data_IF_871120702687
#
_entry.id   IF_871120702687
#
_cell.length_a   1.000
_cell.length_b   1.000
_cell.length_c   1.000
_cell.angle_alpha   90.00
_cell.angle_beta   90.00
_cell.angle_gamma   90.00
#
_symmetry.space_group_name_H-M   'P 1'
#
loop_
_entity.id
_entity.type
_entity.pdbx_description
1 polymer ?
#
# COMPACT_ATOMS: atom_id res chain seq x y z
N UNK A 1 -14.07 -6.12 51.44
CA UNK A 1 -12.95 -6.30 50.40
C UNK A 1 -13.14 -5.98 48.97
N UNK A 2 -12.93 -5.07 48.75
CA UNK A 2 -13.57 -4.57 46.84
C UNK A 2 -12.08 -4.86 45.79
N UNK A 3 -12.30 -5.94 44.72
CA UNK A 3 -11.43 -5.27 43.97
C UNK A 3 -12.08 -4.85 42.67
N UNK A 4 -11.01 -3.54 43.06
CA UNK A 4 -10.83 -2.44 41.54
C UNK A 4 -10.50 -3.14 40.62
N UNK A 5 -11.21 -3.45 39.67
CA UNK A 5 -10.65 -4.14 38.03
C UNK A 5 -10.52 -3.00 37.35
N UNK A 6 -8.97 -2.90 37.28
CA UNK A 6 -8.57 -1.88 36.19
C UNK A 6 -9.25 -2.13 34.81
N UNK A 7 -9.79 -1.45 33.68
CA UNK A 7 -10.10 -1.70 32.24
C UNK A 7 -8.77 -1.12 31.61
N UNK A 8 -8.39 -1.84 31.14
CA UNK A 8 -7.77 -1.38 29.82
C UNK A 8 -8.05 -0.98 28.72
N UNK A 9 -8.18 0.22 28.53
CA UNK A 9 -8.88 0.38 27.17
C UNK A 9 -7.52 0.14 26.25
N UNK A 10 -7.58 -0.58 25.44
CA UNK A 10 -6.95 -0.69 24.06
C UNK A 10 -7.45 0.28 23.26
N UNK A 11 -6.23 1.20 22.68
CA UNK A 11 -6.36 2.35 21.87
C UNK A 11 -6.11 1.73 20.72
N UNK A 12 -6.98 1.85 19.49
CA UNK A 12 -6.63 1.60 18.25
C UNK A 12 -5.54 2.11 17.71
N UNK A 13 -4.80 1.86 17.16
CA UNK A 13 -3.39 1.83 16.72
C UNK A 13 -3.88 2.56 15.24
N UNK A 14 -4.01 4.07 15.18
CA UNK A 14 -3.86 4.66 13.62
C UNK A 14 -2.49 4.40 13.44
N UNK A 15 -3.19 3.87 11.89
CA UNK A 15 -1.77 3.30 11.43
C UNK A 15 -0.96 4.05 10.86
N UNK A 16 0.39 4.08 10.91
CA UNK A 16 1.32 5.55 10.95
C UNK A 16 1.11 6.07 9.61
N UNK A 17 1.04 7.21 9.07
CA UNK A 17 0.80 8.08 8.16
C UNK A 17 1.93 7.46 6.98
N UNK A 18 1.86 7.46 5.76
CA UNK A 18 2.48 7.67 4.31
C UNK A 18 4.10 7.94 4.93
N UNK A 19 4.84 7.79 4.78
CA UNK A 19 6.09 8.25 4.47
C UNK A 19 6.58 9.65 3.35
N UNK A 20 6.50 10.37 4.00
CA UNK A 20 6.63 11.81 3.13
C UNK A 20 8.32 12.28 2.36
N UNK A 21 9.24 11.49 3.36
CA UNK A 21 10.56 11.93 2.84
C UNK A 21 11.21 10.63 2.40
N UNK A 22 12.00 11.06 1.14
CA UNK A 22 13.11 9.67 0.77
C UNK A 22 13.65 8.74 1.86
N UNK A 23 13.39 7.71 1.65
CA UNK A 23 14.57 6.73 2.73
C UNK A 23 13.47 6.75 4.22
N UNK A 24 12.98 7.35 4.07
CA UNK A 24 11.86 6.92 5.37
C UNK A 24 10.56 5.66 5.54
N UNK A 25 10.96 5.21 6.53
CA UNK A 25 10.53 4.08 6.15
C UNK A 25 8.68 3.85 7.39
N UNK A 26 7.94 2.99 6.72
CA UNK A 26 6.12 2.74 7.98
C UNK A 26 5.89 1.30 7.68
N UNK A 27 5.74 1.22 9.14
CA UNK A 27 5.29 -0.35 9.20
C UNK A 27 3.52 -0.13 9.06
N UNK A 28 2.73 -1.34 8.37
CA UNK A 28 1.35 -0.86 8.07
C UNK A 28 1.09 -2.75 8.16
N UNK A 29 -0.19 -2.59 7.08
CA UNK A 29 -0.90 -3.81 6.70
C UNK A 29 -1.42 -3.81 5.66
N UNK A 30 -1.33 -5.22 5.08
CA UNK A 30 -2.26 -5.41 3.64
C UNK A 30 -3.46 -4.78 3.68
N UNK A 31 -4.49 -4.22 3.17
CA UNK A 31 -5.62 -4.30 3.52
C UNK A 31 -6.32 -4.82 2.09
N UNK A 32 -6.14 -4.82 0.69
CA UNK A 32 -6.18 -5.94 -0.33
C UNK A 32 -5.13 -6.15 -1.08
N UNK A 33 -5.10 -7.34 -2.02
CA UNK A 33 -4.66 -7.70 -2.99
C UNK A 33 -5.68 -7.84 -3.92
N UNK A 34 -5.14 -7.14 -5.71
CA UNK A 34 -6.76 -7.50 -6.43
C UNK A 34 -5.17 -7.18 -7.84
N UNK A 35 -6.13 -7.77 -8.75
CA UNK A 35 -5.77 -7.25 -10.60
C UNK A 35 -5.66 -5.54 -10.53
N UNK A 36 -4.92 -4.78 -11.94
CA UNK A 36 -4.66 -3.68 -11.50
C UNK A 36 -6.59 -3.36 -12.41
N UNK A 37 -7.04 -4.06 -12.79
CA UNK A 37 -8.13 -3.55 -13.16
C UNK A 37 -9.50 -4.87 -12.73
N UNK A 38 -10.62 -3.94 -12.65
CA UNK A 38 -11.87 -5.18 -12.81
C UNK A 38 -12.71 -4.48 -13.66
N UNK A 39 -13.38 -5.13 -14.23
CA UNK A 39 -14.65 -5.14 -15.25
C UNK A 39 -15.62 -4.58 -14.79
N UNK A 40 -15.91 -3.10 -15.44
CA UNK A 40 -16.86 -2.15 -15.01
C UNK A 40 -18.47 -2.90 -14.96
N UNK A 41 -19.03 -3.72 -15.93
CA UNK A 41 -20.32 -4.05 -15.64
C UNK A 41 -20.42 -5.57 -14.77
N UNK A 42 -19.25 -6.29 -14.44
CA UNK A 42 -19.88 -7.37 -13.01
C UNK A 42 -19.10 -7.41 -12.11
N UNK A 43 -17.97 -6.14 -12.21
CA UNK A 43 -17.49 -5.89 -11.07
C UNK A 43 -16.07 -7.53 -10.56
N UNK A 44 -15.82 -8.03 -11.96
CA UNK A 44 -15.04 -8.86 -11.45
C UNK A 44 -13.79 -8.50 -11.51
N UNK A 45 -12.51 -9.12 -11.13
CA UNK A 45 -11.03 -9.23 -11.45
C UNK A 45 -10.91 -9.24 -13.16
N UNK A 46 -9.96 -8.16 -13.62
CA UNK A 46 -9.51 -8.72 -15.16
C UNK A 46 -8.02 -9.51 -15.46
N UNK A 47 -8.28 -10.84 -15.38
CA UNK A 47 -6.92 -11.08 -15.52
C UNK A 47 -5.74 -10.67 -16.33
N UNK A 48 -4.56 -10.95 -15.54
CA UNK A 48 -3.47 -10.59 -16.70
C UNK A 48 -3.32 -9.25 -16.61
N UNK A 49 -4.40 -8.33 -16.10
CA UNK A 49 -4.81 -6.79 -16.09
C UNK A 49 -3.53 -6.31 -15.55
N UNK A 50 -2.74 -6.69 -14.65
CA UNK A 50 -1.83 -6.16 -13.78
C UNK A 50 -1.86 -6.49 -12.08
N UNK A 51 -1.30 -6.33 -11.25
CA UNK A 51 -1.52 -6.22 -9.74
C UNK A 51 -1.27 -4.62 -9.27
N UNK A 52 -2.60 -4.78 -7.88
CA UNK A 52 -2.58 -3.53 -7.39
C UNK A 52 -2.28 -4.57 -5.71
N UNK A 53 -2.54 -3.19 -5.23
CA UNK A 53 -2.07 -3.57 -3.16
C UNK A 53 -2.35 -2.32 -2.64
N UNK A 54 -3.33 -2.61 -1.74
CA UNK A 54 -3.63 -1.70 -0.89
C UNK A 54 -3.56 -1.55 0.56
N UNK A 55 -3.28 -0.71 1.11
CA UNK A 55 -2.54 -0.77 2.81
C UNK A 55 -3.29 0.17 3.77
N UNK A 56 -3.48 -0.58 5.29
CA UNK A 56 -4.11 0.16 5.85
C UNK A 56 -3.90 1.52 6.46
N UNK A 57 -2.84 1.81 6.05
CA UNK A 57 -2.79 3.09 6.42
C UNK A 57 -3.05 4.26 4.98
N UNK A 58 -3.28 3.78 4.12
CA UNK A 58 -4.07 4.45 2.83
C UNK A 58 -3.01 4.35 1.46
N UNK A 59 -2.44 3.62 1.85
CA UNK A 59 -1.31 3.56 0.92
C UNK A 59 -1.71 2.69 -0.10
N UNK A 60 -0.83 3.01 -1.58
CA UNK A 60 -1.37 1.75 -2.43
C UNK A 60 -0.08 1.76 -3.59
N UNK A 61 0.19 0.79 -4.34
CA UNK A 61 0.22 0.78 -5.20
C UNK A 61 0.19 -0.22 -6.43
N UNK A 62 0.53 -0.14 -7.34
CA UNK A 62 -0.36 -0.59 -8.74
C UNK A 62 1.00 -0.88 -9.82
N UNK A 63 1.13 -2.30 -10.41
CA UNK A 63 1.64 -2.34 -11.81
C UNK A 63 0.84 -2.72 -12.97
N UNK A 64 0.84 -2.69 -13.82
CA UNK A 64 0.42 -3.53 -15.40
C UNK A 64 0.93 -4.74 -15.48
N UNK A 65 2.29 -5.14 -14.88
CA UNK A 65 2.37 -6.73 -14.61
C UNK A 65 1.89 -7.08 -13.81
N UNK A 66 1.65 -8.40 -13.52
CA UNK A 66 1.52 -9.33 -12.13
C UNK A 66 2.73 -9.70 -11.71
N UNK A 67 2.75 -8.97 -10.28
CA UNK A 67 3.98 -9.21 -9.62
C UNK A 67 3.71 -10.18 -8.59
N UNK A 68 4.77 -11.07 -8.45
CA UNK A 68 4.17 -12.60 -8.02
C UNK A 68 4.57 -12.59 -7.12
N UNK A 69 5.05 -11.47 -6.32
CA UNK A 69 5.11 -11.01 -4.73
C UNK A 69 3.91 -10.34 -4.22
N UNK A 70 3.22 -9.61 -4.81
CA UNK A 70 2.08 -9.32 -4.60
C UNK A 70 0.94 -10.53 -4.46
N UNK A 71 0.73 -11.39 -5.45
CA UNK A 71 -0.40 -12.63 -5.67
C UNK A 71 0.16 -13.25 -4.40
N UNK A 72 1.42 -13.64 -3.92
CA UNK A 72 1.84 -14.43 -2.86
C UNK A 72 1.50 -13.86 -1.38
N UNK A 73 1.01 -12.33 -1.54
CA UNK A 73 0.21 -11.32 -0.17
C UNK A 73 -1.02 -11.94 -0.05
N UNK A 74 -1.20 -11.54 0.79
CA UNK A 74 -2.66 -11.58 1.38
C UNK A 74 -3.30 -10.33 2.32
N UNK A 75 -3.96 -10.09 2.76
CA UNK A 75 -4.58 -9.76 3.67
C UNK A 75 -4.50 -9.64 4.93
N UNK A 76 -4.28 -8.23 5.78
CA UNK A 76 -3.75 -8.90 7.01
C UNK A 76 -1.77 -8.55 7.24
N UNK A 77 -1.26 -9.53 6.11
CA UNK A 77 0.13 -9.38 6.39
C UNK A 77 0.68 -8.30 6.67
N UNK A 78 1.66 -8.18 7.35
CA UNK A 78 2.45 -7.35 7.78
C UNK A 78 3.49 -6.65 6.71
N UNK A 79 3.29 -5.49 6.48
CA UNK A 79 3.88 -4.91 5.43
C UNK A 79 5.13 -3.73 6.02
N UNK A 80 6.72 -3.20 5.19
CA UNK A 80 7.27 -2.35 5.80
C UNK A 80 6.95 -1.36 4.31
N UNK A 81 6.63 -0.31 4.42
CA UNK A 81 6.41 0.57 3.22
C UNK A 81 8.02 1.54 3.38
N UNK A 82 8.63 1.99 2.53
CA UNK A 82 9.90 2.90 2.24
C UNK A 82 9.44 3.88 1.47
N UNK A 83 9.57 4.92 1.26
CA UNK A 83 9.39 6.05 -0.03
C UNK A 83 10.79 5.96 -0.49
N UNK A 84 11.02 5.60 -1.93
CA UNK A 84 12.24 5.72 -2.55
C UNK A 84 12.46 6.28 -3.30
N UNK A 85 11.00 6.95 -4.15
CA UNK A 85 11.11 8.12 -4.97
C UNK A 85 10.09 9.16 -5.25
N UNK A 86 10.01 10.29 -5.38
CA UNK A 86 9.41 11.69 -5.01
C UNK A 86 9.58 12.23 -6.96
N UNK A 87 8.65 12.25 -7.14
CA UNK A 87 8.07 12.56 -8.96
C UNK A 87 8.57 14.60 -8.43
N UNK A 88 8.91 14.84 -9.63
CA UNK A 88 9.65 16.44 -9.84
C UNK A 88 8.49 17.25 -10.84
N UNK A 89 8.27 18.51 -10.31
CA UNK A 89 7.87 19.25 -11.48
C UNK A 89 6.44 19.01 -11.58
N UNK A 90 5.62 18.92 -10.67
CA UNK A 90 4.49 17.63 -10.80
C UNK A 90 3.55 19.72 -10.55
N UNK A 91 2.27 19.49 -11.56
CA UNK A 91 1.41 20.75 -11.17
C UNK A 91 0.73 20.58 -9.75
N UNK A 92 0.40 22.09 -9.11
CA UNK A 92 0.30 22.10 -7.79
C UNK A 92 -0.68 21.28 -7.21
N UNK A 93 -0.54 20.40 -6.04
CA UNK A 93 -2.00 19.55 -6.11
C UNK A 93 -1.53 17.92 -6.44
N UNK A 94 -0.81 17.97 -7.46
CA UNK A 94 -0.62 16.66 -8.67
C UNK A 94 0.23 15.37 -7.67
N UNK A 95 0.11 14.57 -6.20
CA UNK A 95 1.03 14.41 -6.22
C UNK A 95 1.84 12.60 -6.51
N UNK A 96 1.07 12.59 -7.42
CA UNK A 96 0.69 10.97 -7.89
C UNK A 96 2.28 10.67 -8.38
N UNK A 97 2.34 9.13 -8.25
CA UNK A 97 4.12 8.87 -9.25
C UNK A 97 4.95 8.67 -8.07
N UNK A 98 4.90 8.67 -6.44
CA UNK A 98 6.06 8.39 -5.80
C UNK A 98 5.97 6.81 -5.91
N UNK A 99 6.91 6.46 -5.93
CA UNK A 99 7.08 5.18 -5.55
C UNK A 99 8.22 4.45 -4.61
N UNK A 100 7.44 3.21 -3.90
CA UNK A 100 7.64 2.77 -2.92
C UNK A 100 8.13 1.11 -2.84
N UNK A 101 9.56 0.81 -1.98
CA UNK A 101 9.43 -0.02 -1.69
C UNK A 101 8.88 -0.61 -0.52
N UNK A 102 8.25 -1.74 -1.15
CA UNK A 102 7.36 -2.85 0.17
C UNK A 102 8.10 -4.26 0.64
N UNK A 103 7.83 -4.42 1.32
CA UNK A 103 8.47 -5.93 2.00
C UNK A 103 6.87 -6.59 2.68
N UNK A 104 6.93 -7.10 2.06
CA UNK A 104 5.86 -8.22 3.11
C UNK A 104 6.77 -8.84 4.15
N UNK A 105 6.66 -8.83 5.37
CA UNK A 105 7.32 -9.27 6.56
C UNK A 105 7.14 -10.75 6.44
N UNK A 106 5.97 -10.97 6.37
CA UNK A 106 5.61 -12.26 6.56
C UNK A 106 6.30 -13.44 5.39
N UNK A 107 5.99 -13.04 4.11
CA UNK A 107 6.91 -13.81 2.87
C UNK A 107 8.54 -13.55 2.57
N UNK A 108 8.71 -12.11 3.21
CA UNK A 108 9.96 -11.33 3.14
C UNK A 108 10.10 -11.01 1.37
N UNK A 109 9.37 -11.20 0.96
CA UNK A 109 9.24 -10.66 -0.46
C UNK A 109 9.09 -9.48 -0.34
N UNK A 110 9.84 -8.93 -1.98
CA UNK A 110 10.07 -7.62 -2.11
C UNK A 110 9.43 -6.75 -3.24
N UNK A 111 8.95 -5.63 -3.56
CA UNK A 111 8.42 -5.10 -4.83
C UNK A 111 8.59 -3.61 -4.30
N UNK A 112 8.71 -2.82 -5.59
CA UNK A 112 9.08 -1.50 -5.63
C UNK A 112 8.30 -0.65 -6.83
N UNK A 113 6.60 -0.14 -7.10
CA UNK A 113 5.75 -0.36 -7.25
C UNK A 113 5.38 1.98 -7.00
N UNK A 114 5.01 2.53 -8.21
CA UNK A 114 4.27 4.11 -7.77
C UNK A 114 2.91 3.63 -7.00
N UNK A 115 2.53 4.68 -6.21
CA UNK A 115 1.30 4.81 -6.10
C UNK A 115 0.02 4.77 -7.32
N UNK A 116 0.68 5.39 -8.24
CA UNK A 116 -0.44 5.41 -9.36
C UNK A 116 0.09 5.25 -10.56
N UNK A 117 -0.71 4.15 -11.67
CA UNK A 117 -0.19 4.07 -13.39
C UNK A 117 0.28 5.25 -14.03
N UNK A 118 0.03 6.01 -13.66
CA UNK A 118 0.76 7.53 -14.35
C UNK A 118 1.81 8.50 -12.97
N UNK A 119 2.58 9.30 -13.63
CA UNK A 119 3.14 10.17 -12.63
C UNK A 119 2.47 11.26 -12.79
N UNK A 120 2.76 12.05 -11.77
CA UNK A 120 2.30 13.49 -11.90
C UNK A 120 2.34 14.35 -13.07
N UNK A 121 1.65 15.04 -13.07
CA UNK A 121 1.39 15.92 -14.74
C UNK A 121 1.26 15.08 -16.09
N UNK A 122 0.16 13.98 -15.83
CA UNK A 122 -0.77 13.66 -17.50
C UNK A 122 -0.82 12.14 -16.81
N UNK A 123 -1.64 11.61 -18.08
CA UNK A 123 -1.86 10.25 -17.80
C UNK A 123 -1.43 9.72 -19.41
#
# INVERSE_FOLDING_TARGET
MAFAGCLCVASPSLADELPTKVGACVETTIKSVETRLVDGATNKPIPDSGSAVSFANGGYQVSYETIPAIERSRPGDSARLCLVFIPRNCPKGDDRGRIYKTTNLRTREIWRLPDSPHSCGGA
#
